data_IF_446217625316
#
_entry.id   IF_446217625316
#
_cell.length_a   1.000
_cell.length_b   1.000
_cell.length_c   1.000
_cell.angle_alpha   90.00
_cell.angle_beta   90.00
_cell.angle_gamma   90.00
#
_symmetry.space_group_name_H-M   'P 1'
#
loop_
_entity.id
_entity.type
_entity.pdbx_description
1 polymer ?
#
# COMPACT_ATOMS: atom_id res chain seq x y z
N UNK A 1 -11.18 -7.31 14.20
CA UNK A 1 -10.48 -6.40 14.85
C UNK A 1 -9.36 -6.42 15.32
N UNK A 2 -8.21 -6.16 14.44
CA UNK A 2 -6.66 -5.76 15.37
C UNK A 2 -6.06 -4.90 15.52
N UNK A 3 -4.91 -4.91 16.28
CA UNK A 3 -4.51 -3.42 16.18
C UNK A 3 -4.54 -2.87 17.77
N UNK A 4 -3.31 -2.07 18.04
CA UNK A 4 -3.22 -1.96 19.53
C UNK A 4 -4.24 -0.73 19.99
N UNK A 5 -4.51 0.15 18.93
CA UNK A 5 -5.00 2.16 19.26
C UNK A 5 -6.51 1.38 19.98
N UNK A 6 -7.44 2.53 20.87
CA UNK A 6 -8.45 2.68 20.96
C UNK A 6 -9.31 2.48 19.85
N UNK A 7 -10.70 1.71 19.50
CA UNK A 7 -11.47 1.84 18.82
C UNK A 7 -12.88 1.18 18.58
N UNK A 8 -13.87 1.57 18.33
CA UNK A 8 -15.15 1.40 18.00
C UNK A 8 -15.75 0.99 16.58
N UNK A 9 -16.84 0.37 17.28
CA UNK A 9 -18.15 0.08 15.48
C UNK A 9 -19.24 0.60 16.02
N UNK A 10 -19.04 1.40 14.84
CA UNK A 10 -20.87 2.35 14.90
C UNK A 10 -21.12 2.15 13.46
N UNK A 11 -22.07 2.49 13.26
CA UNK A 11 -23.19 2.75 12.16
C UNK A 11 -23.17 4.00 11.58
N UNK A 12 -23.33 4.44 10.60
CA UNK A 12 -23.23 5.49 9.98
C UNK A 12 -24.26 5.55 8.56
N UNK A 13 -25.80 5.99 8.49
CA UNK A 13 -26.40 6.02 7.26
C UNK A 13 -26.36 4.45 6.79
N UNK A 14 -26.81 3.55 7.65
CA UNK A 14 -26.94 2.05 7.49
C UNK A 14 -25.31 1.06 6.83
N UNK A 15 -24.27 2.29 6.99
CA UNK A 15 -23.65 1.77 6.68
C UNK A 15 -22.28 0.82 8.03
N UNK A 16 -21.58 -0.03 8.17
CA UNK A 16 -20.59 -0.13 9.47
C UNK A 16 -19.36 0.78 8.98
N UNK A 17 -18.77 1.18 10.32
CA UNK A 17 -17.32 1.90 10.68
C UNK A 17 -16.88 1.43 11.52
N UNK A 18 -15.37 1.78 11.53
CA UNK A 18 -14.36 1.79 12.64
C UNK A 18 -14.38 3.26 12.85
N UNK A 19 -14.31 3.22 13.94
CA UNK A 19 -14.02 4.71 14.95
C UNK A 19 -12.20 4.72 15.20
N UNK A 20 -11.17 5.17 14.59
CA UNK A 20 -10.20 5.07 15.81
C UNK A 20 -10.20 6.82 16.30
N UNK A 21 -9.95 6.38 17.55
CA UNK A 21 -9.75 7.95 18.36
C UNK A 21 -7.96 8.19 18.38
N UNK A 22 -7.98 9.14 18.75
CA UNK A 22 -6.86 10.11 19.09
C UNK A 22 -6.37 9.58 20.77
N UNK A 23 -5.08 8.95 20.69
CA UNK A 23 -4.34 8.29 22.08
C UNK A 23 -3.33 9.32 22.37
N UNK A 24 -3.44 10.24 22.20
CA UNK A 24 -2.59 11.45 22.98
C UNK A 24 -1.19 11.51 21.90
N UNK A 25 -1.07 10.92 21.17
CA UNK A 25 0.45 10.72 20.59
C UNK A 25 1.08 11.74 20.03
N UNK A 26 2.39 12.26 20.04
CA UNK A 26 2.44 13.62 19.63
C UNK A 26 2.42 14.46 18.41
N UNK A 27 1.53 13.79 17.43
CA UNK A 27 0.67 14.17 16.49
C UNK A 27 -0.43 13.76 16.26
N UNK A 28 -1.69 14.62 15.49
CA UNK A 28 -2.79 13.82 15.03
C UNK A 28 -3.18 12.53 14.57
N UNK A 29 -3.03 11.66 14.92
CA UNK A 29 -2.72 10.32 14.27
C UNK A 29 -4.19 10.32 13.18
N UNK A 30 -5.44 10.67 13.40
CA UNK A 30 -6.14 10.04 12.84
C UNK A 30 -6.58 11.21 11.76
N UNK A 31 -6.36 12.33 12.45
CA UNK A 31 -5.89 13.39 10.95
C UNK A 31 -5.24 13.03 10.15
N UNK A 32 -3.96 13.19 10.37
CA UNK A 32 -2.59 12.20 9.53
C UNK A 32 -3.11 11.37 9.13
N UNK A 33 -3.90 10.23 9.98
CA UNK A 33 -4.16 8.84 8.36
C UNK A 33 -5.04 9.42 7.77
N UNK A 34 -6.15 10.07 8.00
CA UNK A 34 -6.99 10.56 6.98
C UNK A 34 -6.40 11.41 5.33
N UNK A 35 -5.50 11.95 6.10
CA UNK A 35 -4.55 13.19 4.62
C UNK A 35 -3.79 12.12 4.34
N UNK A 36 -3.14 11.10 5.13
CA UNK A 36 -2.37 10.33 4.30
C UNK A 36 -2.82 8.76 2.94
N UNK A 37 -4.32 8.82 3.51
CA UNK A 37 -5.24 7.79 2.91
C UNK A 37 -5.68 8.72 1.44
N UNK A 38 -6.06 9.89 1.92
CA UNK A 38 -6.49 11.06 0.84
C UNK A 38 -5.38 11.37 -0.17
N UNK A 39 -3.97 11.49 0.22
CA UNK A 39 -2.57 11.60 -0.49
C UNK A 39 -2.32 10.05 -1.34
N UNK A 40 -2.80 8.96 -1.03
CA UNK A 40 -2.64 8.06 -1.60
C UNK A 40 -3.34 7.43 -3.03
N UNK A 41 -4.76 8.30 -2.41
CA UNK A 41 -5.77 8.22 -3.23
C UNK A 41 -5.33 8.81 -4.77
N UNK A 42 -4.65 10.00 -4.15
CA UNK A 42 -4.07 11.00 -5.76
C UNK A 42 -2.82 10.26 -6.11
N UNK A 43 -2.62 9.24 -5.96
CA UNK A 43 -1.52 8.56 -6.33
C UNK A 43 -2.34 6.83 -6.91
N UNK A 44 -3.45 6.99 -7.26
CA UNK A 44 -4.26 6.13 -7.66
C UNK A 44 -4.44 4.72 -6.44
N UNK A 45 -4.16 5.12 -5.35
CA UNK A 45 -4.60 3.52 -4.44
C UNK A 45 -5.56 3.53 -4.31
N UNK A 46 -6.70 2.45 -4.53
CA UNK A 46 -8.07 2.32 -3.94
C UNK A 46 -7.81 2.61 -2.00
N UNK A 47 -8.35 3.33 -1.56
CA UNK A 47 -8.33 3.27 -0.14
C UNK A 47 -9.76 3.29 0.54
N UNK A 48 -9.71 2.89 1.23
CA UNK A 48 -11.27 2.57 2.54
C UNK A 48 -11.61 4.45 2.16
N UNK A 49 -13.07 4.39 2.30
CA UNK A 49 -13.68 5.61 2.90
C UNK A 49 -13.36 6.39 4.45
N UNK A 50 -12.82 7.23 4.20
CA UNK A 50 -12.76 8.01 5.51
C UNK A 50 -13.74 8.96 5.78
N UNK A 51 -14.04 9.17 6.87
CA UNK A 51 -14.39 10.48 7.33
C UNK A 51 -13.75 10.90 8.52
N UNK A 52 -13.34 12.10 8.57
CA UNK A 52 -13.23 13.24 10.09
C UNK A 52 -13.88 13.34 10.58
N UNK A 53 -13.99 12.61 12.35
CA UNK A 53 -14.71 13.08 13.28
C UNK A 53 -13.95 14.60 14.61
N UNK A 54 -14.71 15.91 14.41
CA UNK A 54 -14.32 16.86 14.98
C UNK A 54 -14.69 16.46 16.21
N UNK A 55 -13.76 16.31 17.25
CA UNK A 55 -14.09 16.25 19.09
C UNK A 55 -13.62 17.34 19.60
N UNK A 56 -13.86 17.71 20.88
CA UNK A 56 -13.48 18.75 21.54
C UNK A 56 -12.10 18.41 21.66
N UNK A 57 -10.64 19.00 21.43
CA UNK A 57 -9.59 19.09 21.33
C UNK A 57 -8.66 18.10 20.80
N UNK A 58 -9.35 17.66 19.88
CA UNK A 58 -8.75 15.97 19.08
C UNK A 58 -9.22 15.66 17.71
N UNK A 59 -9.19 14.62 16.92
CA UNK A 59 -9.90 13.99 16.00
C UNK A 59 -10.15 12.63 16.52
N UNK A 60 -11.23 11.95 15.67
CA UNK A 60 -11.48 10.99 15.44
C UNK A 60 -11.59 10.40 14.04
N UNK A 61 -10.83 9.43 13.51
CA UNK A 61 -11.26 8.49 12.64
C UNK A 61 -12.13 7.46 11.95
N UNK A 62 -13.17 7.91 11.47
CA UNK A 62 -13.75 6.83 10.87
C UNK A 62 -13.92 6.30 9.35
N UNK A 63 -13.60 4.95 9.78
CA UNK A 63 -13.00 4.01 8.37
C UNK A 63 -14.22 3.07 7.90
N UNK A 64 -14.53 3.40 7.01
CA UNK A 64 -15.73 2.45 6.26
C UNK A 64 -15.50 0.80 6.01
N UNK A 65 -16.05 0.29 6.63
CA UNK A 65 -15.35 -1.26 6.69
C UNK A 65 -16.03 -2.09 5.08
N UNK A 66 -14.65 -1.84 4.39
CA UNK A 66 -14.62 -2.70 2.97
C UNK A 66 -15.17 -4.31 3.06
N UNK A 67 -15.36 -4.44 3.88
CA UNK A 67 -15.65 -6.51 4.36
C UNK A 67 -17.00 -6.47 5.00
N UNK A 68 -17.78 -5.32 4.55
CA UNK A 68 -19.21 -5.23 4.55
C UNK A 68 -19.84 -4.41 3.47
N UNK A 69 -20.75 -5.16 2.58
CA UNK A 69 -21.76 -4.70 1.84
C UNK A 69 -23.43 -4.88 1.43
N UNK A 70 -24.19 -4.08 1.92
CA UNK A 70 -25.44 -4.78 2.10
C UNK A 70 -26.35 -5.33 3.28
N UNK A 71 -25.01 -5.36 4.14
CA UNK A 71 -25.31 -5.92 5.39
C UNK A 71 -24.98 -7.11 5.49
N UNK A 72 -24.13 -7.47 4.37
CA UNK A 72 -23.49 -8.91 4.22
C UNK A 72 -21.85 -8.99 4.59
N UNK A 73 -21.19 -9.61 4.86
CA UNK A 73 -20.06 -9.77 5.58
C UNK A 73 -19.21 -10.83 4.23
N UNK A 74 -18.28 -10.00 3.95
CA UNK A 74 -17.15 -10.64 2.78
C UNK A 74 -15.86 -11.04 3.80
N UNK A 75 -15.55 -12.20 3.34
CA UNK A 75 -14.87 -13.36 3.79
C UNK A 75 -13.43 -12.38 3.43
N UNK A 76 -12.24 -12.37 4.49
CA UNK A 76 -11.26 -11.44 4.73
C UNK A 76 -9.87 -12.00 5.17
N UNK A 77 -8.95 -11.92 4.48
CA UNK A 77 -7.89 -12.70 5.00
C UNK A 77 -6.42 -11.74 4.44
N UNK A 78 -5.77 -11.63 6.04
CA UNK A 78 -4.30 -10.64 5.66
C UNK A 78 -3.57 -11.65 5.14
N UNK A 79 -2.48 -10.51 4.47
CA UNK A 79 -1.78 -11.14 3.82
C UNK A 79 -0.76 -12.07 4.21
N UNK A 80 -0.45 -12.01 5.67
CA UNK A 80 0.06 -12.96 6.33
C UNK A 80 -0.33 -14.48 6.41
N UNK A 81 -1.71 -14.58 6.93
CA UNK A 81 -2.48 -15.65 6.17
C UNK A 81 -2.51 -16.18 5.02
N UNK A 82 -2.67 -15.30 3.96
CA UNK A 82 -2.53 -16.06 2.46
C UNK A 82 -1.05 -16.05 2.00
N UNK A 83 0.09 -15.62 2.41
CA UNK A 83 1.90 -15.81 2.51
C UNK A 83 1.81 -17.30 2.84
N UNK A 84 1.39 -17.71 4.36
CA UNK A 84 1.57 -18.85 5.31
C UNK A 84 0.87 -19.84 4.85
N UNK A 85 -0.36 -19.90 4.15
CA UNK A 85 -1.11 -20.84 3.03
C UNK A 85 -0.22 -21.10 1.90
N UNK A 86 0.30 -20.54 1.15
CA UNK A 86 0.75 -20.81 -0.23
C UNK A 86 2.26 -21.13 0.18
N UNK A 87 3.03 -20.76 1.17
CA UNK A 87 3.88 -21.69 2.08
C UNK A 87 4.67 -22.93 1.87
N UNK A 88 5.04 -23.81 1.34
CA UNK A 88 5.36 -25.12 1.34
C UNK A 88 5.32 -24.99 2.89
N UNK A 89 5.15 -26.77 3.46
CA UNK A 89 4.93 -27.21 4.75
C UNK A 89 6.42 -27.68 4.61
N UNK A 90 7.19 -27.00 6.06
CA UNK A 90 8.45 -27.23 6.23
C UNK A 90 9.69 -25.75 5.81
N UNK A 91 8.87 -25.08 5.46
CA UNK A 91 9.47 -23.79 4.65
C UNK A 91 9.04 -22.42 5.76
N UNK A 92 10.19 -21.54 5.72
CA UNK A 92 9.87 -20.53 6.63
C UNK A 92 9.13 -19.05 5.67
N UNK A 93 7.80 -18.75 5.63
CA UNK A 93 6.97 -17.63 5.30
C UNK A 93 7.70 -16.40 4.63
N UNK A 94 8.34 -16.14 3.29
CA UNK A 94 8.73 -14.93 3.36
C UNK A 94 7.65 -14.01 3.52
N UNK A 95 7.41 -12.70 4.29
CA UNK A 95 6.53 -12.02 4.73
C UNK A 95 6.91 -10.84 3.62
N UNK A 96 6.27 -10.62 2.27
CA UNK A 96 6.75 -9.52 1.56
C UNK A 96 5.75 -9.54 0.33
N UNK A 97 5.54 -8.29 -0.28
CA UNK A 97 4.91 -7.46 -1.47
C UNK A 97 4.96 -8.65 -2.47
N UNK A 98 6.32 -8.89 -2.68
CA UNK A 98 6.51 -10.16 -3.86
C UNK A 98 6.00 -10.90 -4.02
N UNK A 99 5.70 -11.66 -3.03
CA UNK A 99 4.95 -12.88 -2.47
C UNK A 99 3.81 -12.68 -2.36
N UNK A 100 2.89 -11.50 -1.54
CA UNK A 100 1.43 -11.22 -1.55
C UNK A 100 1.21 -10.66 -3.52
N UNK A 101 2.24 -10.06 -3.75
CA UNK A 101 1.64 -10.29 -5.74
C UNK A 101 2.04 -11.64 -6.48
N UNK A 102 2.66 -12.21 -6.12
CA UNK A 102 2.32 -13.43 -6.73
C UNK A 102 1.27 -14.28 -6.33
N UNK A 103 0.41 -13.67 -5.90
CA UNK A 103 -0.28 -14.89 -4.90
C UNK A 103 -1.82 -14.30 -5.54
N UNK A 104 -1.69 -12.69 -5.71
CA UNK A 104 -2.82 -12.48 -6.35
C UNK A 104 -3.12 -12.82 -7.56
N UNK A 105 -1.78 -12.49 -8.64
CA UNK A 105 -1.73 -12.71 -10.21
C UNK A 105 -2.17 -14.09 -10.33
N UNK A 106 -1.59 -15.27 -9.26
CA UNK A 106 -1.81 -16.69 -9.25
C UNK A 106 -3.50 -17.07 -9.45
N UNK A 107 -3.82 -16.47 -8.58
CA UNK A 107 -5.60 -16.62 -7.91
C UNK A 107 -5.82 -15.85 -7.36
N UNK A 108 -6.53 -14.20 -7.68
CA UNK A 108 -6.86 -13.59 -7.86
C UNK A 108 -8.30 -13.89 -8.74
N UNK A 109 -8.86 -12.96 -9.08
CA UNK A 109 -9.83 -12.44 -10.04
C UNK A 109 -9.35 -12.02 -11.31
N UNK A 110 -9.64 -13.03 -12.44
CA UNK A 110 -8.83 -12.80 -14.23
C UNK A 110 -9.93 -12.18 -14.87
N UNK A 111 -11.18 -11.65 -14.77
CA UNK A 111 -11.87 -11.47 -15.20
C UNK A 111 -11.67 -9.88 -15.94
N UNK A 112 -11.42 -9.24 -16.44
CA UNK A 112 -10.86 -7.78 -17.53
C UNK A 112 -9.27 -7.59 -16.99
N UNK A 113 -8.61 -8.83 -16.44
CA UNK A 113 -7.51 -8.31 -15.77
C UNK A 113 -7.45 -7.70 -14.01
N UNK A 114 -7.74 -7.74 -13.58
CA UNK A 114 -7.95 -7.59 -11.75
C UNK A 114 -7.36 -8.18 -10.90
N UNK A 115 -6.56 -9.23 -11.15
CA UNK A 115 -5.80 -9.38 -10.82
C UNK A 115 -4.25 -9.03 -10.92
N UNK A 116 -3.69 -8.62 -12.19
CA UNK A 116 -2.74 -7.63 -12.75
C UNK A 116 -2.76 -6.54 -12.46
N UNK A 117 -4.05 -5.57 -11.94
CA UNK A 117 -4.48 -4.33 -11.59
C UNK A 117 -4.06 -4.74 -10.13
N UNK A 118 -4.71 -5.86 -9.44
CA UNK A 118 -4.41 -5.28 -8.01
C UNK A 118 -3.02 -5.58 -7.48
N UNK A 119 -1.91 -6.58 -8.44
CA UNK A 119 -1.01 -6.45 -7.97
C UNK A 119 -0.23 -5.57 -8.07
N UNK A 120 -0.15 -4.39 -9.33
CA UNK A 120 0.11 -3.24 -9.86
C UNK A 120 -0.25 -1.50 -9.54
N UNK A 121 -1.34 -2.44 -8.04
CA UNK A 121 -1.96 -1.32 -7.08
C UNK A 121 -0.83 -1.86 -5.98
N UNK A 122 -0.75 -2.99 -5.39
CA UNK A 122 0.03 -3.62 -4.79
C UNK A 122 1.67 -3.09 -4.68
N UNK A 123 2.09 -2.84 -6.04
CA UNK A 123 3.40 -1.76 -6.19
C UNK A 123 3.30 -0.88 -5.61
N UNK A 124 2.28 0.19 -6.08
CA UNK A 124 1.82 1.63 -5.41
C UNK A 124 2.40 1.31 -3.93
N UNK A 125 1.47 0.95 -3.66
CA UNK A 125 1.06 1.06 -2.12
C UNK A 125 2.61 0.39 -1.28
N UNK A 126 3.35 -0.21 -1.93
CA UNK A 126 4.61 -0.21 -1.26
C UNK A 126 6.00 1.02 -1.40
N UNK A 127 5.66 1.46 -2.20
CA UNK A 127 6.09 2.65 -3.17
C UNK A 127 5.71 3.96 -2.46
N UNK A 128 4.57 4.05 -2.17
CA UNK A 128 3.77 5.11 -1.38
C UNK A 128 4.30 5.01 0.13
N UNK A 129 4.28 3.85 0.74
CA UNK A 129 4.83 3.74 1.87
C UNK A 129 6.34 4.24 2.24
N UNK A 130 6.71 3.52 1.19
CA UNK A 130 8.13 4.40 1.38
C UNK A 130 8.40 5.37 1.31
N UNK A 131 7.80 5.95 0.88
CA UNK A 131 7.58 7.53 0.44
C UNK A 131 7.50 8.64 1.28
N UNK A 132 6.20 8.12 2.20
CA UNK A 132 6.01 8.70 3.36
C UNK A 132 6.26 8.05 4.94
N UNK A 133 7.12 7.30 4.75
CA UNK A 133 7.90 6.46 6.20
C UNK A 133 7.22 5.88 6.66
N UNK A 134 5.80 5.25 6.14
CA UNK A 134 4.84 4.21 6.58
C UNK A 134 6.13 3.23 7.25
N UNK A 135 6.70 2.71 7.93
CA UNK A 135 7.92 1.90 8.05
C UNK A 135 6.45 0.56 8.93
N UNK A 136 5.42 0.76 9.77
CA UNK A 136 4.28 -0.51 10.23
C UNK A 136 3.68 -1.02 9.32
N UNK A 137 4.01 -1.02 8.23
CA UNK A 137 3.29 -1.41 7.04
C UNK A 137 3.13 -3.27 6.83
N UNK A 138 3.16 -4.03 8.22
CA UNK A 138 2.84 -5.42 8.60
C UNK A 138 1.98 -6.05 7.65
N UNK A 139 2.42 -7.78 7.44
CA UNK A 139 1.57 -8.33 7.17
C UNK A 139 -0.02 -7.93 7.08
N UNK A 140 -0.68 -7.64 8.20
CA UNK A 140 -2.00 -7.22 8.80
C UNK A 140 -2.31 -5.92 7.81
N UNK A 141 -2.10 -4.92 7.52
CA UNK A 141 -2.38 -3.95 7.29
C UNK A 141 -2.57 -4.26 6.10
N UNK A 142 -2.47 -5.50 4.84
CA UNK A 142 -2.68 -5.64 3.90
C UNK A 142 -3.66 -6.68 3.55
N UNK A 143 -4.88 -6.71 3.22
CA UNK A 143 -6.17 -7.57 3.50
C UNK A 143 -6.74 -7.67 1.83
N UNK A 144 -6.87 -9.43 1.58
CA UNK A 144 -7.78 -9.75 0.33
C UNK A 144 -8.86 -9.94 1.70
N UNK A 145 -9.99 -9.73 -0.24
CA UNK A 145 -11.14 -10.41 0.14
C UNK A 145 -11.50 -11.50 -0.89
N UNK A 146 -12.07 -12.29 -0.76
CA UNK A 146 -12.88 -13.52 -0.96
C UNK A 146 -13.50 -13.31 -1.64
N UNK A 147 -13.79 -12.93 -3.31
CA UNK A 147 -15.16 -12.74 -4.14
C UNK A 147 -15.72 -14.28 -4.41
N UNK A 148 -16.96 -14.27 -4.21
CA UNK A 148 -17.98 -15.48 -5.14
C UNK A 148 -17.04 -16.81 -4.13
N UNK A 149 -17.46 -16.73 -2.52
CA UNK A 149 -16.69 -18.10 -1.93
C UNK A 149 -17.06 -19.86 -2.27
N UNK A 150 -18.62 -19.16 -3.28
CA UNK A 150 -19.16 -20.67 -3.79
C UNK A 150 -18.78 -20.83 -5.44
N UNK A 151 -17.95 -19.45 -5.63
CA UNK A 151 -17.50 -19.86 -7.26
C UNK A 151 -16.20 -19.62 -7.22
N UNK A 152 -15.42 -20.95 -6.60
CA UNK A 152 -14.04 -21.02 -6.36
C UNK A 152 -13.31 -19.87 -5.30
N UNK A 153 -13.77 -19.03 -4.82
CA UNK A 153 -13.14 -18.07 -3.91
C UNK A 153 -11.89 -17.75 -4.34
N UNK A 154 -11.76 -16.36 -5.27
CA UNK A 154 -11.01 -15.81 -6.11
C UNK A 154 -10.56 -14.25 -5.28
N UNK A 155 -9.44 -14.13 -5.14
CA UNK A 155 -9.37 -13.14 -4.39
C UNK A 155 -9.19 -11.73 -4.96
N UNK A 156 -9.58 -10.57 -4.33
CA UNK A 156 -9.11 -8.90 -4.47
C UNK A 156 -8.79 -8.17 -3.46
N UNK A 157 -7.49 -7.61 -4.08
CA UNK A 157 -6.64 -6.64 -2.93
C UNK A 157 -7.99 -5.86 -2.58
N UNK A 158 -7.99 -5.77 -1.21
CA UNK A 158 -8.98 -4.75 -0.14
C UNK A 158 -8.69 -3.66 -0.62
N UNK A 159 -9.21 -2.74 -0.52
CA UNK A 159 -8.58 -0.85 -0.38
C UNK A 159 -8.14 -1.14 0.73
N UNK A 160 -6.81 -0.01 0.39
CA UNK A 160 -5.60 0.06 1.40
C UNK A 160 -6.83 1.08 2.91
N UNK A 161 -5.35 0.63 3.95
CA UNK A 161 -6.08 1.19 5.08
C UNK A 161 -4.96 1.48 6.36
N UNK A 162 -5.06 1.80 7.57
CA UNK A 162 -3.68 1.85 8.16
C UNK A 162 -2.22 2.50 7.56
N UNK A 163 -2.74 3.52 6.73
CA UNK A 163 -1.66 4.21 5.95
C UNK A 163 -1.21 5.67 6.76
N UNK A 164 0.03 5.76 7.47
CA UNK A 164 0.53 6.86 7.86
C UNK A 164 2.00 6.84 8.36
N UNK A 165 2.53 8.37 7.77
CA UNK A 165 3.63 8.21 8.70
C UNK A 165 3.97 7.47 9.85
N UNK A 166 5.04 6.93 10.27
CA UNK A 166 5.69 6.26 11.38
C UNK A 166 6.22 7.00 11.82
N UNK A 167 7.23 7.65 10.91
CA UNK A 167 8.07 8.76 11.61
C UNK A 167 9.59 8.23 12.47
N UNK A 168 9.77 6.99 12.17
CA UNK A 168 10.77 6.32 12.69
C UNK A 168 12.41 6.28 12.04
N UNK A 169 12.16 6.86 11.24
CA UNK A 169 13.97 7.09 10.33
C UNK A 169 14.78 6.04 10.76
N UNK A 170 13.99 4.36 10.28
CA UNK A 170 14.84 3.46 10.94
C UNK A 170 15.48 3.03 9.41
N UNK A 171 14.74 3.33 7.97
CA UNK A 171 14.97 3.29 6.76
C UNK A 171 15.21 1.65 6.69
N UNK A 172 13.94 0.61 7.50
CA UNK A 172 13.64 -0.58 7.53
C UNK A 172 12.15 -0.61 7.34
N UNK A 173 11.53 -0.93 6.17
CA UNK A 173 10.14 -1.71 6.15
C UNK A 173 9.50 -2.61 7.05
N UNK A 174 8.70 -3.09 7.29
CA UNK A 174 8.34 -4.34 8.46
C UNK A 174 8.17 -5.62 7.41
N UNK A 175 7.33 -4.90 6.39
CA UNK A 175 7.30 -6.26 4.93
C UNK A 175 7.83 -5.84 3.92
N UNK A 176 8.72 -7.06 3.65
CA UNK A 176 9.78 -7.36 2.87
C UNK A 176 9.43 -6.67 1.23
N UNK A 177 10.16 -5.84 0.77
CA UNK A 177 10.30 -4.98 -0.33
C UNK A 177 10.42 -5.72 -1.53
N UNK A 178 11.18 -6.05 -1.36
CA UNK A 178 12.11 -6.69 -2.79
C UNK A 178 13.52 -7.50 -2.34
N UNK A 179 14.45 -7.65 -3.45
CA UNK A 179 15.52 -8.63 -3.31
C UNK A 179 17.04 -7.85 -2.24
N UNK A 180 16.58 -7.03 -1.13
CA UNK A 180 17.01 -6.51 -0.52
C UNK A 180 16.20 -6.21 0.61
N UNK A 181 15.52 -7.36 1.29
CA UNK A 181 14.56 -7.05 1.78
C UNK A 181 14.04 -6.55 2.36
N UNK A 182 13.84 -5.69 3.73
CA UNK A 182 13.26 -4.34 3.72
C UNK A 182 13.50 -3.64 3.80
N UNK A 183 15.22 -3.40 3.19
CA UNK A 183 15.53 -2.10 3.03
C UNK A 183 14.42 -0.58 1.86
N UNK A 184 14.18 0.27 2.83
CA UNK A 184 13.14 1.14 2.65
C UNK A 184 13.57 2.04 1.40
N UNK A 185 13.96 1.45 0.43
CA UNK A 185 14.26 2.46 -0.99
C UNK A 185 13.87 2.04 -2.23
N UNK A 186 13.65 3.20 -2.98
CA UNK A 186 13.24 2.74 -4.56
C UNK A 186 14.01 1.70 -5.21
N UNK A 187 14.90 1.73 -4.72
CA UNK A 187 15.62 0.45 -5.48
C UNK A 187 15.78 -0.89 -5.13
N UNK A 188 15.46 -1.15 -4.05
CA UNK A 188 14.74 -2.17 -3.43
C UNK A 188 13.19 -2.79 -4.03
N UNK A 189 12.34 -1.26 -3.85
CA UNK A 189 10.87 -1.95 -4.61
C UNK A 189 11.57 -1.95 -6.05
N UNK A 190 11.97 -1.59 -6.58
CA UNK A 190 12.47 -2.09 -8.04
C UNK A 190 12.77 -3.20 -8.20
N UNK A 191 13.97 -3.55 -7.24
CA UNK A 191 14.68 -4.59 -7.64
C UNK A 191 13.46 -6.61 -7.91
N UNK A 192 12.36 -6.20 -7.94
CA UNK A 192 11.41 -7.29 -8.01
C UNK A 192 10.32 -7.00 -8.56
N UNK A 193 10.40 -5.82 -9.27
CA UNK A 193 8.95 -5.38 -9.93
C UNK A 193 8.36 -6.23 -10.79
N UNK A 194 8.92 -7.58 -11.49
CA UNK A 194 8.28 -8.47 -12.21
C UNK A 194 7.35 -9.42 -11.36
N UNK A 195 7.65 -9.29 -10.32
CA UNK A 195 6.59 -10.28 -9.33
C UNK A 195 5.29 -9.59 -9.44
N UNK A 196 4.95 -8.25 -9.35
CA UNK A 196 4.15 -7.37 -9.58
C UNK A 196 3.27 -7.77 -11.34
N UNK A 197 4.09 -8.44 -12.07
CA UNK A 197 3.36 -8.07 -13.58
C UNK A 197 4.22 -7.15 -14.46
N UNK A 198 5.20 -6.53 -13.55
CA UNK A 198 5.94 -5.31 -14.24
C UNK A 198 6.67 -5.03 -14.80
N UNK A 199 7.16 -4.34 -16.02
CA UNK A 199 8.46 -4.26 -16.76
C UNK A 199 9.37 -3.31 -15.95
N UNK A 200 10.57 -3.11 -16.15
CA UNK A 200 10.91 -1.95 -15.32
C UNK A 200 10.66 -0.60 -15.44
N UNK A 201 10.42 -0.13 -17.18
CA UNK A 201 10.03 0.48 -17.37
C UNK A 201 8.52 1.38 -16.86
N UNK A 202 7.66 0.25 -16.56
CA UNK A 202 6.65 0.65 -16.24
C UNK A 202 6.58 0.60 -14.82
N UNK A 203 6.93 0.04 -14.03
CA UNK A 203 7.06 0.34 -12.50
C UNK A 203 8.30 1.06 -11.83
N UNK A 204 9.02 2.09 -12.99
CA UNK A 204 9.52 2.92 -12.74
C UNK A 204 8.84 4.36 -13.12
N UNK A 205 8.09 4.24 -14.21
CA UNK A 205 6.78 5.25 -14.31
C UNK A 205 5.99 5.30 -13.25
N UNK A 206 5.53 4.11 -12.44
CA UNK A 206 4.58 4.20 -11.12
C UNK A 206 5.43 4.76 -9.94
N UNK A 207 6.57 4.93 -9.83
CA UNK A 207 7.49 5.24 -9.24
C UNK A 207 7.42 6.75 -9.33
N UNK A 208 7.53 7.67 -10.61
CA UNK A 208 7.56 8.24 -10.95
C UNK A 208 6.26 9.30 -10.41
N UNK A 209 5.18 8.60 -10.80
CA UNK A 209 3.88 9.39 -10.66
C UNK A 209 3.70 9.15 -9.17
N UNK A 210 4.27 8.30 -8.03
CA UNK A 210 4.25 8.62 -7.06
C UNK A 210 4.98 9.62 -6.33
N UNK A 211 5.87 10.00 -6.78
CA UNK A 211 6.60 10.87 -5.99
C UNK A 211 6.30 11.93 -6.51
N UNK A 212 5.50 12.64 -8.06
CA UNK A 212 4.91 13.46 -7.86
C UNK A 212 3.52 13.76 -6.88
N UNK A 213 3.20 12.96 -6.47
CA UNK A 213 2.17 13.07 -5.96
C UNK A 213 2.37 13.46 -4.49
N UNK A 214 3.60 12.96 -4.18
CA UNK A 214 4.24 12.72 -2.60
C UNK A 214 4.87 13.90 -2.75
N UNK A 215 5.43 14.53 -3.68
CA UNK A 215 5.72 16.06 -3.38
C UNK A 215 5.19 17.13 -2.91
N UNK A 216 3.63 16.90 -3.62
CA UNK A 216 3.02 17.55 -2.79
C UNK A 216 1.99 17.39 -1.34
N UNK A 217 2.53 16.58 -0.85
CA UNK A 217 2.48 16.26 0.48
C UNK A 217 1.75 17.42 1.63
N UNK A 218 2.67 18.32 1.69
CA UNK A 218 2.40 19.48 2.60
C UNK A 218 1.15 20.19 2.17
N UNK A 219 1.30 20.55 0.66
CA UNK A 219 -0.05 21.51 0.70
C UNK A 219 -1.16 20.37 0.98
N UNK A 220 -1.14 19.51 0.64
CA UNK A 220 -2.40 18.75 0.90
C UNK A 220 -2.60 18.00 2.40
N UNK A 221 -1.55 18.08 3.18
CA UNK A 221 -1.87 17.77 4.76
C UNK A 221 -2.62 19.15 5.16
N UNK A 222 -1.73 20.18 4.63
CA UNK A 222 -2.54 21.80 5.27
C UNK A 222 -4.27 22.07 4.76
N UNK A 223 -3.99 21.88 3.62
CA UNK A 223 -5.40 21.39 2.87
C UNK A 223 -6.10 20.28 3.59
N UNK A 224 -5.96 19.53 4.30
CA UNK A 224 -6.88 18.58 5.22
C UNK A 224 -6.95 19.20 6.44
N UNK A 225 -6.33 19.79 6.80
CA UNK A 225 -6.50 20.59 8.15
C UNK A 225 -5.06 20.70 9.38
N UNK A 226 -4.19 19.18 8.72
CA UNK A 226 -3.23 18.91 9.88
C UNK A 226 -2.53 20.63 10.01
N UNK A 227 -2.18 20.35 11.36
CA UNK A 227 -1.60 21.79 11.51
C UNK A 227 0.14 21.56 11.00
N UNK A 228 0.39 23.26 11.27
CA UNK A 228 1.38 23.41 10.65
C UNK A 228 2.62 23.08 11.43
N UNK A 229 2.74 22.72 13.17
CA UNK A 229 3.24 21.87 13.72
C UNK A 229 3.52 20.54 13.33
N UNK A 230 2.53 19.75 13.33
CA UNK A 230 2.91 18.33 12.77
C UNK A 230 3.43 18.47 11.28
N UNK A 231 3.12 19.33 10.23
CA UNK A 231 3.53 18.90 9.02
C UNK A 231 4.98 19.11 8.90
N UNK A 232 5.85 20.45 10.10
CA UNK A 232 6.95 20.28 10.20
C UNK A 232 7.53 19.17 10.85
N UNK A 233 6.61 18.20 11.89
CA UNK A 233 7.40 17.54 12.39
C UNK A 233 7.34 16.21 11.25
N UNK A 234 6.51 15.96 10.73
CA UNK A 234 6.42 14.86 9.71
C UNK A 234 7.52 15.08 8.67
N UNK A 235 7.93 16.32 8.46
CA UNK A 235 8.86 16.62 7.35
C UNK A 235 10.74 16.59 7.79
N UNK A 236 10.87 16.28 8.80
CA UNK A 236 12.22 15.55 9.37
C UNK A 236 12.40 14.53 8.69
N UNK A 237 11.20 13.67 8.83
CA UNK A 237 11.51 12.15 7.96
C UNK A 237 10.79 12.48 6.44
N UNK A 238 9.76 12.70 5.73
CA UNK A 238 9.54 12.41 4.78
C UNK A 238 10.14 13.50 3.69
N UNK A 239 10.61 15.08 4.60
CA UNK A 239 11.33 15.68 3.29
C UNK A 239 13.36 15.45 3.89
N UNK A 240 13.37 14.55 4.96
CA UNK A 240 14.81 14.23 5.39
C UNK A 240 15.44 13.90 4.01
N UNK A 241 17.10 13.78 4.34
CA UNK A 241 17.85 13.46 3.65
C UNK A 241 17.96 12.39 3.04
N UNK A 242 17.69 11.23 3.87
CA UNK A 242 17.70 9.87 2.71
C UNK A 242 16.33 9.85 1.82
N UNK A 243 14.77 9.94 1.99
CA UNK A 243 13.63 10.23 1.81
C UNK A 243 13.67 11.14 0.17
N UNK A 244 14.06 12.39 0.86
CA UNK A 244 14.01 13.19 0.20
C UNK A 244 15.22 13.14 -1.18
N UNK A 245 16.64 12.45 -0.77
CA UNK A 245 17.51 12.13 -2.13
C UNK A 245 17.00 10.94 -2.91
N UNK A 246 15.88 10.08 -2.80
CA UNK A 246 16.00 9.02 -3.20
C UNK A 246 14.69 9.52 -4.29
N UNK A 247 13.59 10.60 -3.74
CA UNK A 247 12.99 11.47 -4.88
C UNK A 247 13.40 12.82 -5.83
N UNK A 248 14.39 13.44 -5.04
CA UNK A 248 14.89 14.20 -6.49
C UNK A 248 15.89 13.62 -6.97
N UNK A 249 16.76 12.27 -6.78
CA UNK A 249 17.68 11.80 -7.51
C UNK A 249 17.02 10.47 -8.16
N UNK A 250 15.75 10.86 -8.38
CA UNK A 250 14.75 9.47 -9.36
C UNK A 250 14.82 9.64 -10.56
N UNK A 251 15.54 8.51 -11.37
CA UNK A 251 15.38 8.93 -12.79
C UNK A 251 14.89 8.02 -13.15
N UNK A 252 13.37 7.83 -14.07
CA UNK A 252 12.84 6.91 -14.66
C UNK A 252 13.31 6.61 -16.18
N UNK A 253 13.98 7.39 -16.75
CA UNK A 253 14.73 7.40 -17.78
C UNK A 253 15.97 5.89 -17.56
N UNK A 254 16.21 6.03 -16.90
CA UNK A 254 17.64 4.92 -16.35
C UNK A 254 17.34 3.58 -16.30
N UNK A 255 15.65 3.15 -16.34
CA UNK A 255 14.83 1.48 -16.13
C UNK A 255 14.16 1.58 -17.68
N UNK A 256 14.10 2.02 -19.12
CA UNK A 256 14.17 1.97 -20.32
C UNK A 256 14.59 1.33 -20.92
N UNK A 257 15.99 0.76 -20.78
CA UNK A 257 16.58 0.21 -21.63
C UNK A 257 16.93 -1.51 -20.64
N UNK A 258 16.36 -2.83 -20.85
CA UNK A 258 16.84 -3.89 -20.88
C UNK A 258 16.73 -4.90 -21.87
N UNK A 259 17.62 -5.64 -21.87
CA UNK A 259 18.05 -6.10 -23.70
C UNK A 259 17.06 -6.28 -24.42
N UNK A 260 17.04 -5.99 -25.57
CA UNK A 260 16.18 -6.62 -26.99
C UNK A 260 16.52 -8.01 -26.99
N UNK A 261 15.10 -8.67 -26.28
CA UNK A 261 15.12 -10.23 -26.39
C UNK A 261 15.36 -10.43 -28.00
N UNK A 262 16.16 -10.51 -28.42
CA UNK A 262 16.31 -11.67 -30.01
C UNK A 262 15.11 -12.32 -29.82
N UNK A 263 14.26 -12.07 -30.91
CA UNK A 263 13.57 -13.06 -31.35
C UNK A 263 14.39 -14.45 -31.38
N UNK A 264 14.53 -15.80 -30.21
CA UNK A 264 14.60 -16.97 -30.90
C UNK A 264 14.11 -17.32 -32.22
N UNK A 265 14.89 -17.61 -32.79
CA UNK A 265 14.18 -17.58 -34.39
C UNK A 265 13.78 -19.04 -34.04
N UNK A 266 11.95 -19.13 -34.11
CA UNK A 266 11.53 -21.05 -33.97
C UNK A 266 11.92 -21.61 -34.71
N UNK A 267 12.24 -22.99 -34.15
CA UNK A 267 12.58 -24.35 -34.91
C UNK A 267 12.07 -24.16 -36.44
N UNK A 268 10.92 -23.96 -36.20
CA UNK A 268 10.22 -24.18 -37.95
C UNK A 268 10.65 -23.45 -38.88
N UNK A 269 11.58 -23.28 -39.86
CA UNK A 269 11.42 -22.36 -40.84
C UNK A 269 10.80 -23.96 -42.00
N UNK A 270 9.47 -22.83 -42.25
CA UNK A 270 8.55 -23.26 -43.12
C UNK A 270 9.24 -23.14 -44.87
N UNK A 271 9.65 -24.38 -45.63
CA UNK A 271 9.85 -24.85 -46.73
C UNK A 271 8.81 -24.05 -47.83
#
# INVERSE_FOLDING_TARGET
>A
LGGAKPKALIAIDGEQWVVKFFNHEPVDAPLIEHASLTLARRAGIRVAQTQLIRLVGANALAIRRFDRVGGRRIHCLSAGTAIRAATPSGTDPEMGYPELARILRRIGVTQDEANERDARELFRRMVFNILIDNTDDHEKNHALLVVDPWANGRLRLAPAYDVLPTNTGQGLQEFICGAHGRDSTLDNALSQCDAFGLRPEQAAAEVAAAIEVVDGWRAHFAHTGVSARDIEQLAERIDGPPLLGQRSGFDPARHRQGPNRRRKAGPFRSD
#
